data_IF_881775051591
#
_entry.id   IF_881775051591
#
_cell.length_a   1.000
_cell.length_b   1.000
_cell.length_c   1.000
_cell.angle_alpha   90.00
_cell.angle_beta   90.00
_cell.angle_gamma   90.00
#
_symmetry.space_group_name_H-M   'P 1'
#
loop_
_entity.id
_entity.type
_entity.pdbx_description
1 polymer ?
#
# COMPACT_ATOMS: atom_id res chain seq x y z
N UNK A 1 1.45 14.09 30.09
CA UNK A 1 1.86 13.59 29.02
C UNK A 1 3.28 13.34 28.54
N UNK A 2 4.27 14.03 28.90
CA UNK A 2 5.67 13.29 28.44
C UNK A 2 5.72 11.95 29.08
N UNK A 3 5.36 11.91 30.36
CA UNK A 3 5.60 10.61 31.42
C UNK A 3 4.63 9.84 30.34
N UNK A 4 3.48 9.83 30.02
CA UNK A 4 2.82 8.83 29.24
C UNK A 4 3.62 8.45 27.66
N UNK A 5 3.75 8.86 27.15
CA UNK A 5 4.82 9.01 26.02
C UNK A 5 6.28 8.06 26.15
N UNK A 6 6.86 8.20 26.98
CA UNK A 6 7.75 8.16 27.64
C UNK A 6 6.99 6.16 27.70
N UNK A 7 5.91 6.01 28.67
CA UNK A 7 5.86 4.43 29.08
C UNK A 7 5.37 4.04 27.89
N UNK A 8 4.04 4.59 26.95
CA UNK A 8 3.89 4.24 25.81
C UNK A 8 5.16 3.31 24.93
N UNK A 9 6.37 4.33 24.79
CA UNK A 9 7.28 4.01 24.03
C UNK A 9 8.01 2.38 24.51
N UNK A 10 8.05 2.61 25.59
CA UNK A 10 9.29 1.81 26.65
C UNK A 10 8.09 0.46 26.22
N UNK A 11 6.83 0.67 26.40
CA UNK A 11 6.31 -0.57 26.59
C UNK A 11 6.04 -1.42 25.08
N UNK A 12 5.89 -0.42 24.00
CA UNK A 12 5.68 -0.78 22.69
C UNK A 12 6.80 -1.14 21.55
N UNK A 13 8.33 -0.62 22.86
CA UNK A 13 9.48 -0.79 22.21
C UNK A 13 9.83 -2.54 22.89
N UNK A 14 9.51 -2.87 23.74
CA UNK A 14 9.69 -4.16 24.80
C UNK A 14 9.20 -5.26 23.82
N UNK A 15 7.57 -4.37 23.70
CA UNK A 15 6.78 -5.94 22.92
C UNK A 15 7.47 -6.38 21.78
N UNK A 16 7.63 -4.75 20.77
CA UNK A 16 8.48 -4.91 19.01
C UNK A 16 9.54 -5.95 19.32
N UNK A 17 10.37 -5.80 20.40
CA UNK A 17 11.50 -6.37 19.99
C UNK A 17 11.58 -8.34 20.05
N UNK A 18 10.62 -8.56 21.04
CA UNK A 18 9.76 -10.02 21.01
C UNK A 18 9.21 -10.25 20.05
N UNK A 19 8.64 -9.37 19.24
CA UNK A 19 6.82 -9.81 18.68
C UNK A 19 7.12 -9.52 16.95
N UNK A 20 8.69 -8.69 16.39
CA UNK A 20 8.47 -8.36 14.95
C UNK A 20 8.16 -9.43 14.12
N UNK A 21 8.06 -8.78 13.08
CA UNK A 21 7.31 -10.04 12.13
C UNK A 21 8.43 -9.69 11.11
N UNK A 22 9.08 -11.19 10.81
CA UNK A 22 10.11 -11.63 9.65
C UNK A 22 9.08 -11.30 8.32
N UNK A 23 9.94 -10.34 7.68
CA UNK A 23 9.32 -10.19 6.59
C UNK A 23 11.14 -10.25 5.51
N UNK A 24 11.32 -10.15 4.33
CA UNK A 24 12.38 -10.22 3.73
C UNK A 24 12.89 -8.59 3.34
N UNK A 25 11.83 -7.75 3.19
CA UNK A 25 12.22 -6.70 2.73
C UNK A 25 12.12 -5.84 4.22
N UNK A 26 12.18 -6.07 5.03
CA UNK A 26 12.00 -5.16 6.80
C UNK A 26 13.89 -4.78 7.23
N UNK A 27 14.85 -5.38 6.43
CA UNK A 27 16.12 -5.50 6.13
C UNK A 27 16.82 -4.22 5.92
N UNK A 28 16.02 -3.97 4.37
CA UNK A 28 17.14 -3.59 3.34
C UNK A 28 16.61 -1.65 3.54
N UNK A 29 17.48 -0.66 3.21
CA UNK A 29 17.49 0.37 2.96
C UNK A 29 17.20 1.32 1.18
N UNK A 30 17.29 0.07 0.86
CA UNK A 30 17.26 0.11 -0.88
C UNK A 30 16.31 0.83 -1.10
N UNK A 31 15.50 2.09 -1.40
CA UNK A 31 14.77 3.00 -1.58
C UNK A 31 13.72 2.42 -2.99
N UNK A 32 14.50 1.65 -3.65
CA UNK A 32 13.29 0.75 -4.68
C UNK A 32 12.61 -0.28 -4.11
N UNK A 33 13.47 -0.69 -3.20
CA UNK A 33 12.85 -2.51 -2.55
C UNK A 33 11.61 -1.55 -1.78
N UNK A 34 12.09 -0.86 -0.95
CA UNK A 34 10.94 -0.43 -0.21
C UNK A 34 9.53 0.59 -0.94
N UNK A 35 9.95 1.32 -1.80
CA UNK A 35 8.49 1.72 -2.77
C UNK A 35 7.62 0.72 -3.03
N UNK A 36 8.60 -0.42 -3.56
CA UNK A 36 8.18 -1.87 -4.67
C UNK A 36 7.11 -2.24 -3.45
N UNK A 37 8.02 -2.56 -2.39
CA UNK A 37 6.74 -3.23 -1.01
C UNK A 37 5.21 -2.32 -0.51
N UNK A 38 5.76 -1.28 -0.27
CA UNK A 38 4.43 -0.02 -0.16
C UNK A 38 3.63 -0.15 -1.11
N UNK A 39 3.83 0.08 -2.32
CA UNK A 39 2.80 0.24 -3.79
C UNK A 39 2.26 -1.58 -3.66
N UNK A 40 2.64 -2.87 -3.44
CA UNK A 40 2.47 -3.97 -3.05
C UNK A 40 1.21 -4.00 -1.79
N UNK A 41 1.16 -3.42 -0.88
CA UNK A 41 0.83 -3.40 0.73
C UNK A 41 -0.33 -2.68 0.33
N UNK A 42 -0.68 -1.50 -0.30
CA UNK A 42 -1.42 -0.84 -0.50
C UNK A 42 -2.91 -1.38 -0.74
N UNK A 43 -3.70 -1.38 0.31
CA UNK A 43 -5.45 -2.34 0.11
C UNK A 43 -4.72 -4.11 -0.21
N UNK A 44 -3.56 -4.47 0.49
CA UNK A 44 -3.03 -5.92 0.18
C UNK A 44 -3.03 -6.29 1.71
N UNK A 45 -3.18 -7.63 1.86
CA UNK A 45 -2.81 -7.88 3.04
C UNK A 45 -0.93 -8.55 3.26
N UNK A 46 -0.60 -7.99 4.46
CA UNK A 46 1.06 -7.80 4.16
C UNK A 46 1.83 -9.06 3.65
N UNK A 47 1.36 -10.44 4.15
CA UNK A 47 1.65 -12.06 4.08
C UNK A 47 1.94 -12.02 2.32
N UNK A 48 0.70 -11.64 1.89
CA UNK A 48 0.35 -11.98 0.59
C UNK A 48 1.32 -10.84 -0.49
N UNK A 49 1.25 -9.26 0.25
CA UNK A 49 2.41 -8.62 -0.56
C UNK A 49 3.74 -8.89 -0.49
N UNK A 50 4.26 -9.51 0.44
CA UNK A 50 5.70 -10.23 0.31
C UNK A 50 5.66 -11.14 -0.02
N UNK A 51 4.58 -12.14 -0.32
CA UNK A 51 4.95 -13.41 -1.70
C UNK A 51 5.22 -12.48 -3.43
N UNK A 52 4.22 -11.72 -3.19
CA UNK A 52 4.36 -10.73 -4.95
C UNK A 52 5.87 -10.23 -4.40
N UNK A 53 5.96 -9.49 -3.38
CA UNK A 53 7.25 -8.93 -3.44
C UNK A 53 8.70 -9.36 -3.61
N UNK A 54 8.96 -11.05 -3.75
CA UNK A 54 10.02 -11.98 -3.76
C UNK A 54 9.82 -11.80 -5.10
N UNK A 55 8.63 -11.95 -6.27
CA UNK A 55 8.87 -12.35 -7.36
C UNK A 55 8.75 -10.87 -8.14
N UNK A 56 8.34 -9.69 -7.67
CA UNK A 56 8.92 -8.67 -8.20
C UNK A 56 10.02 -8.38 -8.36
N UNK A 57 11.24 -8.15 -7.15
CA UNK A 57 12.01 -8.26 -6.76
C UNK A 57 13.16 -8.98 -7.77
N UNK A 58 12.75 -10.17 -8.26
CA UNK A 58 13.48 -11.47 -8.95
C UNK A 58 13.50 -11.04 -10.27
N UNK A 59 12.34 -10.28 -10.65
CA UNK A 59 12.24 -9.91 -12.01
C UNK A 59 12.79 -8.60 -11.95
N UNK A 60 12.44 -7.48 -11.53
CA UNK A 60 12.41 -6.17 -11.41
C UNK A 60 13.82 -5.86 -10.28
N UNK A 61 14.85 -5.43 -10.39
CA UNK A 61 16.13 -5.18 -9.19
C UNK A 61 15.69 -4.57 -9.14
N UNK A 62 15.56 -3.30 -10.43
CA UNK A 62 16.10 -2.13 -10.11
C UNK A 62 14.43 -1.15 -11.23
N UNK A 63 14.40 -0.06 -11.32
CA UNK A 63 13.23 0.68 -11.69
C UNK A 63 13.68 0.50 -13.21
N UNK A 64 14.61 0.83 -13.78
CA UNK A 64 15.37 0.63 -15.67
C UNK A 64 14.95 -0.29 -15.99
N UNK A 65 15.54 -1.94 -14.77
CA UNK A 65 14.64 -2.91 -15.67
C UNK A 65 13.30 -3.19 -15.59
N UNK A 66 12.48 -2.89 -14.99
CA UNK A 66 10.79 -2.94 -14.80
C UNK A 66 10.27 -1.94 -16.48
N UNK A 67 10.59 -0.15 -16.06
CA UNK A 67 10.40 0.42 -17.30
C UNK A 67 11.13 -0.07 -18.67
N UNK A 68 11.49 -1.00 -18.80
CA UNK A 68 11.94 -1.32 -20.28
C UNK A 68 10.94 -3.05 -20.54
N UNK A 69 10.45 -3.58 -19.79
CA UNK A 69 9.77 -4.42 -19.94
C UNK A 69 8.03 -3.82 -20.37
N UNK A 70 7.43 -4.63 -20.89
CA UNK A 70 5.83 -4.27 -21.21
C UNK A 70 5.17 -3.90 -20.22
N UNK A 71 3.48 -3.10 -19.97
CA UNK A 71 2.77 -3.02 -19.17
C UNK A 71 1.88 -4.10 -19.10
N UNK A 72 1.87 -5.02 -20.07
CA UNK A 72 1.43 -6.36 -20.01
C UNK A 72 2.19 -7.31 -19.39
N UNK A 73 3.36 -7.38 -19.51
CA UNK A 73 4.08 -8.30 -18.91
C UNK A 73 4.07 -8.05 -17.16
N UNK A 74 4.38 -6.69 -16.71
CA UNK A 74 3.88 -6.65 -15.34
C UNK A 74 2.52 -6.74 -14.71
N UNK A 75 1.70 -6.58 -15.89
CA UNK A 75 -0.42 -6.91 -15.42
C UNK A 75 -0.02 -7.75 -14.68
N UNK A 76 0.48 -9.16 -15.42
CA UNK A 76 1.01 -10.42 -15.81
C UNK A 76 0.98 -11.13 -14.49
N UNK A 77 2.17 -10.62 -13.46
CA UNK A 77 3.15 -10.78 -12.42
C UNK A 77 2.10 -10.12 -11.46
N UNK A 78 1.32 -9.10 -11.19
CA UNK A 78 0.40 -7.97 -11.19
C UNK A 78 -0.45 -9.33 -10.35
N UNK A 79 -1.19 -9.95 -11.49
CA UNK A 79 -2.40 -10.76 -11.47
C UNK A 79 -2.87 -11.42 -9.96
N UNK A 80 -3.78 -11.34 -9.70
CA UNK A 80 -4.71 -11.62 -8.22
C UNK A 80 -4.41 -10.50 -7.18
N UNK A 81 -3.40 -9.63 -7.57
CA UNK A 81 -3.28 -8.33 -6.12
C UNK A 81 -4.90 -7.45 -6.24
N UNK A 82 -5.30 -7.43 -7.54
CA UNK A 82 -6.14 -6.37 -7.77
C UNK A 82 -6.35 -4.91 -7.70
N UNK A 83 -7.11 -4.00 -7.91
CA UNK A 83 -6.33 -2.36 -8.27
C UNK A 83 -5.37 -2.68 -9.11
N UNK A 84 -5.40 -2.72 -10.35
CA UNK A 84 -4.69 -2.92 -11.08
C UNK A 84 -3.60 -1.67 -12.08
N UNK A 85 -4.54 -0.20 -10.89
CA UNK A 85 -4.67 1.23 -11.27
C UNK A 85 -2.80 1.06 -10.79
N UNK A 86 -2.30 0.55 -9.57
CA UNK A 86 -1.09 0.55 -8.42
C UNK A 86 0.18 0.27 -9.56
N UNK A 87 -0.47 -1.02 -10.45
CA UNK A 87 0.72 -1.49 -11.59
C UNK A 87 0.90 -0.33 -12.59
N UNK A 88 -0.34 0.20 -13.09
CA UNK A 88 0.47 1.03 -13.84
C UNK A 88 0.81 2.06 -13.56
N UNK A 89 0.77 2.51 -12.42
CA UNK A 89 1.67 3.62 -11.28
C UNK A 89 2.51 3.54 -10.74
N UNK A 90 3.19 2.02 -10.60
CA UNK A 90 4.39 1.58 -10.63
C UNK A 90 5.42 1.61 -11.74
N UNK A 91 4.67 1.16 -12.66
CA UNK A 91 5.23 0.97 -14.20
C UNK A 91 5.59 2.71 -14.47
N UNK A 92 4.89 3.24 -14.37
CA UNK A 92 5.17 5.18 -15.01
C UNK A 92 6.07 5.66 -13.71
N UNK A 93 6.37 4.92 -12.25
CA UNK A 93 7.28 5.52 -11.42
C UNK A 93 8.51 4.87 -12.18
N UNK A 94 8.62 3.96 -12.81
CA UNK A 94 9.65 2.75 -13.00
C UNK A 94 10.69 4.00 -14.11
N UNK A 95 9.33 4.38 -15.03
CA UNK A 95 9.87 5.31 -16.29
C UNK A 95 10.65 6.77 -15.65
N UNK A 96 10.08 7.22 -14.57
CA UNK A 96 10.72 8.77 -13.90
C UNK A 96 11.80 7.90 -13.28
N UNK A 97 11.78 7.33 -12.54
CA UNK A 97 13.21 6.74 -12.08
C UNK A 97 14.10 5.96 -12.91
N UNK A 98 14.00 5.79 -14.10
CA UNK A 98 14.97 5.23 -15.03
C UNK A 98 15.92 6.34 -15.26
N UNK A 99 15.56 7.53 -15.36
CA UNK A 99 16.26 8.81 -15.80
C UNK A 99 16.51 9.38 -14.41
N UNK A 100 15.16 9.79 -13.37
CA UNK A 100 16.61 10.27 -12.29
C UNK A 100 16.29 9.05 -11.11
N UNK A 101 17.17 9.33 -10.22
CA UNK A 101 17.68 8.20 -9.13
C UNK A 101 16.77 8.76 -7.78
N UNK A 102 16.17 8.32 -6.92
CA UNK A 102 15.22 8.41 -5.85
C UNK A 102 15.81 9.59 -5.02
N UNK A 103 17.52 10.09 -4.86
CA UNK A 103 17.85 10.82 -4.21
C UNK A 103 17.62 12.41 -5.08
N UNK A 104 17.56 12.16 -6.25
CA UNK A 104 16.83 13.32 -6.88
C UNK A 104 15.57 14.20 -6.89
N UNK A 105 14.87 12.92 -6.17
CA UNK A 105 13.40 13.36 -5.36
C UNK A 105 13.50 13.59 -4.25
N UNK A 106 14.37 13.54 -3.49
CA UNK A 106 14.31 13.81 -2.08
C UNK A 106 14.21 15.23 -1.37
N UNK A 107 13.61 15.23 -0.71
CA UNK A 107 12.54 15.15 0.11
C UNK A 107 11.40 14.56 -0.37
N UNK A 108 10.87 14.88 -1.33
CA UNK A 108 9.85 14.63 -2.06
C UNK A 108 9.58 13.56 -2.93
N UNK A 109 8.37 12.87 -2.68
CA UNK A 109 8.50 11.33 -3.31
C UNK A 109 7.03 11.56 -3.99
N UNK A 110 6.41 12.40 -3.70
CA UNK A 110 5.12 12.84 -4.16
C UNK A 110 4.80 12.79 -5.33
N UNK A 111 6.04 13.40 -6.42
CA UNK A 111 6.12 13.50 -7.60
C UNK A 111 6.05 12.29 -8.50
N UNK A 112 6.41 10.98 -7.93
CA UNK A 112 5.95 9.69 -8.51
C UNK A 112 4.27 9.33 -8.36
N UNK A 113 4.00 8.94 -9.55
CA UNK A 113 2.75 8.20 -9.29
C UNK A 113 2.68 7.31 -8.57
N UNK A 114 1.37 7.21 -7.96
CA UNK A 114 0.60 6.80 -6.62
C UNK A 114 1.17 6.78 -5.39
N UNK A 115 2.30 8.04 -5.36
CA UNK A 115 2.85 7.96 -3.77
C UNK A 115 2.19 9.05 -3.26
N UNK A 116 1.57 9.35 -2.16
CA UNK A 116 0.77 10.01 -1.52
C UNK A 116 1.94 10.09 0.03
N UNK A 117 1.06 11.03 0.50
CA UNK A 117 1.93 11.41 2.04
C UNK A 117 2.19 10.35 2.75
N UNK A 118 1.36 8.90 2.99
CA UNK A 118 1.55 7.62 3.26
C UNK A 118 3.00 7.11 2.69
N UNK A 119 2.80 7.23 1.74
CA UNK A 119 4.06 6.56 0.88
C UNK A 119 5.41 7.41 1.22
N UNK A 120 5.42 8.34 0.89
CA UNK A 120 6.46 9.02 1.12
C UNK A 120 6.47 9.40 2.34
N UNK A 121 6.39 9.45 3.42
CA UNK A 121 6.42 9.02 4.73
C UNK A 121 7.29 7.91 5.57
N UNK A 122 6.75 6.83 4.30
CA UNK A 122 7.47 5.28 4.20
C UNK A 122 9.23 5.19 4.41
N UNK A 123 8.76 5.86 2.95
CA UNK A 123 10.29 6.24 2.25
C UNK A 123 10.99 6.80 2.91
N UNK A 124 10.78 8.13 3.45
CA UNK A 124 11.70 8.79 4.59
C UNK A 124 11.99 8.50 5.61
N UNK A 125 11.10 7.51 5.96
CA UNK A 125 11.11 6.76 7.67
C UNK A 125 12.37 5.71 7.17
N UNK A 126 11.76 4.57 6.03
CA UNK A 126 12.14 3.43 6.35
C UNK A 126 13.74 3.43 5.19
N UNK A 127 13.51 4.34 4.41
CA UNK A 127 15.25 4.06 3.13
C UNK A 127 16.05 5.40 3.46
N UNK A 128 15.86 6.30 4.25
CA UNK A 128 16.31 7.64 4.40
C UNK A 128 16.46 7.85 5.85
N UNK A 129 16.13 7.41 6.43
CA UNK A 129 16.48 7.19 7.90
C UNK A 129 15.97 8.64 8.56
N UNK A 130 14.66 9.05 8.48
CA UNK A 130 14.46 10.44 8.72
C UNK A 130 13.15 10.36 10.17
N UNK A 131 13.19 11.33 10.95
CA UNK A 131 12.61 11.05 11.77
C UNK A 131 11.03 11.21 11.85
N UNK A 132 10.64 10.88 10.95
CA UNK A 132 9.25 10.98 10.55
C UNK A 132 7.93 9.86 10.93
N UNK A 133 6.76 10.56 11.14
CA UNK A 133 5.94 9.15 11.86
C UNK A 133 4.87 8.41 10.67
N UNK A 134 4.74 7.54 9.83
CA UNK A 134 3.69 7.26 9.22
C UNK A 134 2.56 6.78 9.41
N UNK A 135 1.71 7.51 8.86
CA UNK A 135 0.56 8.02 9.67
C UNK A 135 -0.66 6.97 8.69
N UNK A 136 -0.81 5.82 9.41
CA UNK A 136 -1.86 4.45 8.65
C UNK A 136 -3.01 4.43 9.43
N UNK A 137 -4.06 3.92 9.11
CA UNK A 137 -5.02 3.75 9.61
C UNK A 137 -5.06 2.93 11.06
N UNK A 138 -3.71 1.84 11.27
CA UNK A 138 -3.20 1.45 12.57
C UNK A 138 -3.00 2.69 13.82
N UNK A 139 -1.77 2.93 12.96
CA UNK A 139 -1.20 4.56 13.76
C UNK A 139 -2.27 5.34 14.10
N UNK A 140 -3.05 5.79 13.41
CA UNK A 140 -4.48 6.52 14.09
C UNK A 140 -4.72 5.93 14.92
N UNK A 141 -5.23 4.70 14.66
CA UNK A 141 -6.08 3.69 15.83
C UNK A 141 -5.55 3.57 17.28
N UNK A 142 -4.30 3.48 17.20
CA UNK A 142 -3.46 3.20 18.46
C UNK A 142 -3.32 4.27 19.12
N UNK A 143 -2.94 5.43 18.35
CA UNK A 143 -2.28 6.60 18.76
C UNK A 143 -3.92 7.53 19.54
N UNK A 144 -4.28 7.08 18.66
CA UNK A 144 -6.03 7.46 19.38
C UNK A 144 -6.85 6.83 20.54
N UNK A 145 -7.13 5.61 20.42
CA UNK A 145 -7.12 5.12 21.77
C UNK A 145 -6.56 5.11 22.45
N UNK A 146 -4.96 4.98 22.67
CA UNK A 146 -4.18 5.35 23.65
C UNK A 146 -4.34 6.24 24.42
N UNK A 147 -4.13 7.52 23.86
CA UNK A 147 -3.58 9.27 24.28
C UNK A 147 -5.37 9.53 24.39
N UNK A 148 -6.71 9.18 23.65
CA UNK A 148 -8.21 9.85 23.71
C UNK A 148 -7.66 10.98 22.92
N UNK A 149 -7.40 10.59 21.32
CA UNK A 149 -7.36 12.36 20.69
C UNK A 149 -8.22 11.42 19.42
N UNK A 150 -9.64 12.55 19.15
CA UNK A 150 -9.92 12.67 18.15
C UNK A 150 -9.12 13.10 16.78
N UNK A 151 -8.15 13.82 17.02
CA UNK A 151 -7.29 14.55 15.95
C UNK A 151 -6.12 13.99 16.48
N UNK A 152 -5.51 12.83 15.67
CA UNK A 152 -4.25 11.64 16.03
C UNK A 152 -3.72 12.59 15.19
N UNK A 153 -3.20 13.37 14.21
CA UNK A 153 -2.80 14.22 12.80
C UNK A 153 -2.36 15.48 13.58
N UNK A 154 -3.11 16.22 14.39
CA UNK A 154 -2.54 17.14 15.80
C UNK A 154 -1.76 16.83 16.52
N UNK A 155 -2.15 15.87 16.91
CA UNK A 155 -1.64 15.24 18.43
C UNK A 155 -0.11 14.64 18.15
N UNK A 156 0.18 13.54 16.60
CA UNK A 156 1.46 13.84 16.29
C UNK A 156 2.81 15.49 15.98
N UNK A 157 1.84 15.86 15.34
CA UNK A 157 2.20 16.81 14.87
C UNK A 157 2.79 17.51 16.26
N UNK A 158 2.42 17.73 17.33
CA UNK A 158 2.45 18.53 18.28
C UNK A 158 4.09 17.94 19.58
N UNK A 159 3.95 16.33 19.52
CA UNK A 159 4.28 15.82 19.83
C UNK A 159 5.57 14.41 19.25
N UNK A 160 5.92 14.54 17.61
CA UNK A 160 6.25 14.37 17.18
C UNK A 160 7.97 13.94 17.72
N UNK A 161 8.70 15.02 18.04
CA UNK A 161 9.98 14.98 18.78
C UNK A 161 9.55 13.96 19.69
N UNK A 162 8.95 13.82 21.05
CA UNK A 162 9.05 13.61 21.93
C UNK A 162 8.58 11.64 21.65
N UNK A 163 7.58 11.36 20.77
CA UNK A 163 7.12 10.04 19.87
C UNK A 163 8.90 9.66 19.72
N UNK A 164 8.84 10.17 18.67
CA UNK A 164 10.53 9.49 18.28
C UNK A 164 11.97 9.36 19.35
N UNK A 165 11.85 10.28 20.04
CA UNK A 165 12.65 10.30 21.15
C UNK A 165 13.08 9.01 21.76
N UNK A 166 14.71 8.43 21.39
CA UNK A 166 15.34 7.25 21.78
C UNK A 166 14.40 6.14 21.32
N UNK A 167 13.71 5.94 20.07
CA UNK A 167 13.43 4.83 19.84
C UNK A 167 13.75 5.20 18.31
N UNK A 168 14.41 4.66 17.07
CA UNK A 168 14.28 4.55 15.84
C UNK A 168 12.92 4.70 14.82
N UNK A 169 12.55 5.86 14.05
CA UNK A 169 12.07 6.09 13.78
C UNK A 169 10.95 4.39 12.83
N UNK A 170 12.31 4.24 11.89
CA UNK A 170 11.82 2.92 11.42
C UNK A 170 11.11 1.77 12.19
N UNK A 171 11.71 1.64 13.48
CA UNK A 171 11.10 0.70 14.53
C UNK A 171 9.96 1.14 14.70
N UNK A 172 9.81 2.27 15.06
CA UNK A 172 8.31 2.99 16.06
C UNK A 172 7.39 2.81 14.99
N UNK A 173 7.67 2.80 13.39
CA UNK A 173 6.26 3.06 13.02
C UNK A 173 5.95 1.41 12.78
N UNK A 174 7.10 0.75 12.52
CA UNK A 174 6.80 -0.84 12.29
C UNK A 174 5.94 -1.09 13.26
N UNK A 175 6.41 -1.29 14.79
CA UNK A 175 6.05 -1.59 15.68
C UNK A 175 4.28 -1.12 15.92
N UNK A 176 4.02 0.06 15.61
CA UNK A 176 2.73 0.42 15.62
C UNK A 176 1.83 -0.39 14.43
N UNK A 177 2.19 -0.28 13.37
CA UNK A 177 1.94 -1.48 12.40
C UNK A 177 1.73 -2.59 12.67
N UNK A 178 2.75 -3.33 13.11
CA UNK A 178 2.36 -4.48 13.91
C UNK A 178 1.43 -5.10 14.90
N UNK A 179 1.52 -3.90 16.09
CA UNK A 179 0.87 -4.06 17.31
C UNK A 179 -0.88 -3.44 16.46
N UNK A 180 -1.19 -2.71 15.56
CA UNK A 180 -2.13 -2.79 15.14
C UNK A 180 -2.65 -3.58 14.25
N UNK A 181 -1.78 -4.38 13.57
CA UNK A 181 -2.69 -5.71 12.89
C UNK A 181 -2.58 -7.02 13.46
N UNK A 182 -2.07 -7.27 14.20
CA UNK A 182 -2.35 -8.21 15.09
C UNK A 182 -2.97 -8.37 16.06
N UNK A 183 -3.07 -7.06 17.18
CA UNK A 183 -3.65 -6.77 18.79
C UNK A 183 -4.53 -6.03 18.36
N UNK A 184 -4.30 -4.50 18.52
CA UNK A 184 -5.15 -3.47 18.34
C UNK A 184 -6.04 -3.46 17.68
N UNK A 185 -6.76 -4.75 16.72
CA UNK A 185 -7.28 -4.13 15.50
C UNK A 185 -8.57 -3.69 15.57
N UNK A 186 -9.41 -3.69 14.16
CA UNK A 186 -10.42 -2.06 14.28
C UNK A 186 -11.90 -2.68 14.95
N UNK A 187 -12.18 -4.02 14.89
CA UNK A 187 -13.70 -4.40 14.92
C UNK A 187 -13.47 -5.56 16.53
N UNK A 188 -12.37 -5.75 16.67
CA UNK A 188 -12.30 -7.09 17.51
C UNK A 188 -10.72 -6.80 18.52
N UNK A 189 -10.22 -5.43 19.21
CA UNK A 189 -9.18 -5.51 19.61
C UNK A 189 -8.48 -6.60 20.77
N UNK A 190 -7.46 -7.27 20.72
CA UNK A 190 -6.81 -8.46 21.43
C UNK A 190 -6.39 -7.44 23.20
N UNK A 191 -7.13 -6.67 23.58
CA UNK A 191 -6.67 -5.67 24.70
C UNK A 191 -6.09 -6.32 26.18
N UNK A 192 -6.08 -7.78 26.42
CA UNK A 192 -5.96 -8.27 27.54
C UNK A 192 -4.37 -8.89 27.27
N UNK A 193 -3.89 -8.97 25.79
CA UNK A 193 -2.88 -8.87 25.42
C UNK A 193 -2.04 -8.01 24.83
N UNK A 194 -2.36 -6.73 25.21
CA UNK A 194 -2.19 -5.43 24.24
C UNK A 194 -0.68 -4.97 25.68
N UNK A 195 0.44 -4.92 24.96
CA UNK A 195 1.16 -4.38 25.86
C UNK A 195 1.15 -2.87 26.45
N UNK A 196 -0.01 -2.20 25.78
CA UNK A 196 -0.41 -0.88 26.23
C UNK A 196 -1.61 -0.58 26.76
N UNK A 197 -2.04 -1.99 27.01
CA UNK A 197 -4.05 -2.32 28.20
C UNK A 197 -3.89 -1.23 29.22
N UNK A 198 -2.68 -1.44 30.36
CA UNK A 198 -2.91 -1.08 31.27
C UNK A 198 -3.01 0.88 31.46
N UNK A 199 -2.50 1.46 30.31
CA UNK A 199 -2.59 2.74 30.37
C UNK A 199 -3.49 3.34 29.53
N UNK A 200 -3.76 2.41 28.34
CA UNK A 200 -4.50 2.86 27.33
C UNK A 200 -6.22 3.36 27.66
N UNK A 201 -6.52 4.24 27.40
CA UNK A 201 -7.52 4.65 27.42
C UNK A 201 -8.91 4.41 26.89
N UNK A 202 -8.55 3.04 25.95
CA UNK A 202 -9.52 2.36 25.05
C UNK A 202 -10.64 3.00 24.44
N UNK A 203 -10.33 4.27 23.67
CA UNK A 203 -11.42 5.33 23.14
C UNK A 203 -11.65 4.62 22.11
N UNK A 204 -13.29 5.30 21.58
CA UNK A 204 -13.57 4.20 20.32
C UNK A 204 -13.18 5.12 19.41
N UNK A 205 -12.26 4.82 18.27
CA UNK A 205 -12.63 5.70 17.21
C UNK A 205 -13.44 5.29 16.13
N UNK A 206 -14.10 5.81 15.16
CA UNK A 206 -15.04 5.74 14.25
C UNK A 206 -13.83 5.39 13.32
N UNK A 207 -13.67 4.14 12.57
CA UNK A 207 -12.82 3.95 11.59
C UNK A 207 -13.77 3.67 10.28
N UNK A 208 -14.41 3.99 9.12
CA UNK A 208 -15.35 4.03 8.38
C UNK A 208 -14.67 3.25 7.47
N UNK A 209 -14.20 1.56 7.33
CA UNK A 209 -14.04 1.31 6.20
C UNK A 209 -14.38 0.22 5.64
N UNK A 210 -16.20 0.61 5.39
CA UNK A 210 -17.11 -0.74 4.73
C UNK A 210 -16.34 -0.68 3.51
N UNK A 211 -15.53 -1.63 2.76
CA UNK A 211 -15.53 -2.23 1.96
C UNK A 211 -16.68 -2.94 1.41
N UNK A 212 -16.73 -2.95 0.04
CA UNK A 212 -17.96 -3.95 -0.67
C UNK A 212 -17.44 -5.19 -0.86
N UNK A 213 -18.08 -6.10 -0.62
CA UNK A 213 -17.46 -7.65 -1.07
C UNK A 213 -16.76 -8.19 -2.18
N UNK A 214 -15.91 -8.45 -1.81
CA UNK A 214 -15.65 -8.77 -3.59
C UNK A 214 -15.96 -9.82 -4.70
N UNK A 215 -16.77 -10.65 -4.45
CA UNK A 215 -17.53 -11.44 -5.07
C UNK A 215 -18.52 -10.24 -5.79
N UNK A 216 -18.85 -10.50 -7.05
CA UNK A 216 -19.73 -9.49 -7.97
C UNK A 216 -19.30 -8.39 -7.72
N UNK A 217 -18.20 -7.87 -7.70
CA UNK A 217 -17.92 -6.59 -7.56
C UNK A 217 -17.38 -5.72 -8.67
N UNK A 218 -17.82 -4.56 -8.68
CA UNK A 218 -16.93 -4.04 -10.28
C UNK A 218 -15.34 -4.24 -9.96
N UNK A 219 -14.49 -4.76 -9.08
CA UNK A 219 -13.41 -4.99 -8.62
C UNK A 219 -13.20 -6.21 -9.41
N UNK A 220 -14.04 -7.35 -8.87
CA UNK A 220 -13.68 -8.29 -9.43
C UNK A 220 -13.85 -8.46 -11.05
N UNK A 221 -15.02 -7.90 -11.48
CA UNK A 221 -15.05 -7.59 -12.87
C UNK A 221 -13.93 -7.27 -13.93
N UNK A 222 -13.60 -5.97 -13.12
CA UNK A 222 -12.30 -5.36 -13.72
C UNK A 222 -11.20 -6.19 -13.58
N UNK A 223 -10.71 -7.09 -12.92
CA UNK A 223 -9.79 -8.28 -12.59
C UNK A 223 -9.99 -8.99 -14.11
N UNK A 224 -11.34 -9.70 -13.74
CA UNK A 224 -11.65 -10.84 -15.08
C UNK A 224 -11.30 -10.26 -16.49
N UNK A 225 -11.57 -8.86 -16.71
CA UNK A 225 -11.29 -8.32 -18.24
C UNK A 225 -9.83 -7.71 -17.95
N UNK A 226 -9.46 -7.34 -16.82
CA UNK A 226 -7.83 -7.62 -17.31
C UNK A 226 -6.86 -8.98 -17.54
N UNK A 227 -7.61 -10.06 -16.80
CA UNK A 227 -7.09 -11.40 -16.78
C UNK A 227 -7.54 -11.94 -18.65
N UNK A 228 -8.54 -11.94 -19.13
CA UNK A 228 -8.80 -11.91 -20.62
C UNK A 228 -7.87 -11.15 -21.70
N UNK A 229 -7.71 -10.24 -21.24
CA UNK A 229 -6.77 -9.40 -22.13
C UNK A 229 -5.33 -9.53 -21.82
N UNK A 230 -4.76 -10.23 -20.96
CA UNK A 230 -3.41 -10.70 -21.31
C UNK A 230 -3.56 -11.71 -21.84
N UNK A 231 -4.24 -12.70 -22.20
CA UNK A 231 -4.13 -13.69 -22.57
C UNK A 231 -4.36 -13.61 -23.91
N UNK A 232 -5.60 -12.88 -24.77
CA UNK A 232 -6.07 -12.75 -25.66
C UNK A 232 -5.62 -11.64 -26.62
N UNK A 233 -4.39 -11.00 -25.75
CA UNK A 233 -3.78 -9.55 -26.70
C UNK A 233 -5.19 -8.44 -26.98
N UNK A 234 -5.96 -8.96 -27.58
CA UNK A 234 -7.13 -8.24 -28.72
C UNK A 234 -8.22 -8.57 -28.64
N UNK A 235 -9.77 -7.99 -27.96
CA UNK A 235 -11.07 -8.61 -27.99
C UNK A 235 -12.24 -7.42 -28.74
N UNK A 236 -12.83 -8.01 -28.31
CA UNK A 236 -14.75 -7.21 -28.87
C UNK A 236 -15.27 -7.01 -27.73
N UNK A 237 -16.39 -6.02 -27.81
CA UNK A 237 -16.98 -6.22 -26.43
C UNK A 237 -17.45 -7.17 -26.66
N UNK A 238 -18.90 -7.42 -27.58
CA UNK A 238 -19.73 -8.91 -27.28
C UNK A 238 -18.95 -10.18 -26.77
N UNK A 239 -18.11 -10.41 -26.98
CA UNK A 239 -16.63 -11.55 -26.74
C UNK A 239 -16.71 -11.15 -25.05
N UNK A 240 -15.94 -10.14 -24.35
CA UNK A 240 -16.17 -9.77 -23.55
C UNK A 240 -17.38 -9.79 -22.41
N UNK A 241 -18.19 -9.34 -22.95
CA UNK A 241 -19.86 -9.53 -22.36
C UNK A 241 -20.12 -10.84 -21.98
N UNK A 242 -19.96 -11.32 -22.66
CA UNK A 242 -20.55 -12.91 -22.84
C UNK A 242 -19.57 -13.84 -21.56
N UNK A 243 -17.90 -13.63 -22.20
CA UNK A 243 -17.48 -14.08 -21.18
C UNK A 243 -17.28 -14.19 -20.04
N UNK A 244 -17.71 -12.74 -19.18
CA UNK A 244 -17.80 -12.23 -17.72
C UNK A 244 -18.97 -12.26 -17.41
N UNK A 245 -19.50 -12.72 -18.33
CA UNK A 245 -20.98 -12.58 -17.78
C UNK A 245 -22.12 -11.28 -17.58
N UNK A 246 -21.70 -10.54 -18.22
CA UNK A 246 -22.15 -8.68 -17.77
C UNK A 246 -23.12 -8.57 -18.73
N UNK A 247 -23.90 -7.37 -18.52
CA UNK A 247 -24.41 -6.11 -19.65
C UNK A 247 -23.43 -5.48 -20.31
N UNK A 248 -23.46 -5.34 -21.88
CA UNK A 248 -22.59 -4.29 -22.28
C UNK A 248 -22.91 -2.96 -21.54
N UNK A 249 -23.98 -2.50 -21.29
CA UNK A 249 -24.16 -0.93 -20.50
C UNK A 249 -22.92 -1.07 -19.54
N UNK A 250 -23.19 -1.98 -18.79
CA UNK A 250 -22.29 -2.32 -17.54
C UNK A 250 -20.42 -2.24 -18.29
N UNK A 251 -20.69 -3.53 -18.81
CA UNK A 251 -19.11 -3.03 -19.53
C UNK A 251 -18.56 -2.02 -19.86
N UNK A 252 -19.34 -1.39 -20.75
CA UNK A 252 -18.69 -0.41 -21.00
C UNK A 252 -18.33 0.76 -20.41
N UNK A 253 -18.55 0.81 -18.94
CA UNK A 253 -18.47 1.59 -17.99
C UNK A 253 -17.10 1.57 -17.01
N UNK A 254 -17.28 0.15 -17.22
CA UNK A 254 -15.47 -0.92 -16.78
C UNK A 254 -14.85 -0.41 -17.67
N UNK A 255 -15.02 -0.34 -19.10
CA UNK A 255 -13.88 -0.53 -19.75
C UNK A 255 -13.35 0.96 -19.99
N UNK A 256 -14.29 2.24 -19.77
CA UNK A 256 -13.72 3.57 -19.61
C UNK A 256 -13.31 4.10 -18.62
N UNK A 257 -13.83 3.05 -17.58
CA UNK A 257 -12.55 3.04 -16.33
C UNK A 257 -11.50 2.58 -16.15
N UNK A 258 -11.42 1.58 -17.13
CA UNK A 258 -9.74 0.71 -17.23
C UNK A 258 -9.17 1.82 -18.08
N UNK A 259 -9.38 2.37 -19.21
CA UNK A 259 -9.07 2.98 -19.87
C UNK A 259 -8.56 4.73 -19.35
N UNK A 260 -9.19 5.13 -18.40
CA UNK A 260 -9.10 6.75 -17.79
C UNK A 260 -7.79 6.26 -16.79
N UNK A 261 -7.81 4.67 -15.99
CA UNK A 261 -6.81 4.53 -15.16
C UNK A 261 -5.25 3.55 -16.08
N UNK A 262 -5.52 4.15 -17.79
CA UNK A 262 -4.13 3.73 -18.10
C UNK A 262 -4.07 2.22 -18.37
N UNK A 263 -4.65 1.54 -18.41
CA UNK A 263 -4.86 -0.12 -18.02
C UNK A 263 -4.96 -0.90 -19.77
N UNK A 264 -6.33 0.06 -20.25
CA UNK A 264 -6.56 -0.32 -21.77
C UNK A 264 -6.65 0.36 -22.55
N UNK A 265 -6.35 0.06 -23.78
CA UNK A 265 -7.09 1.15 -25.07
C UNK A 265 -7.81 1.23 -25.78
N UNK A 266 -8.73 1.23 -26.41
CA UNK A 266 -9.72 1.03 -27.55
C UNK A 266 -9.10 1.27 -29.20
N UNK A 267 -9.15 0.47 -30.15
CA UNK A 267 -8.72 0.56 -31.34
C UNK A 267 -10.03 1.31 -32.07
N UNK A 268 -9.70 1.70 -33.51
CA UNK A 268 -10.36 2.37 -34.32
C UNK A 268 -11.86 1.28 -34.83
N UNK A 269 -11.14 0.52 -34.66
CA UNK A 269 -12.28 -1.19 -34.94
C UNK A 269 -12.86 -1.37 -33.35
N UNK A 270 -13.01 -0.79 -32.70
CA UNK A 270 -13.82 -1.10 -31.02
C UNK A 270 -13.22 -2.04 -30.57
N UNK A 271 -11.93 -2.76 -31.09
CA UNK A 271 -10.94 -3.61 -30.39
C UNK A 271 -10.76 -3.30 -28.96
N UNK A 272 -10.50 -3.93 -27.89
CA UNK A 272 -10.00 -3.89 -26.52
C UNK A 272 -8.91 -4.54 -26.27
N UNK A 273 -7.08 -3.75 -25.87
CA UNK A 273 -6.29 -4.40 -25.88
C UNK A 273 -5.72 -3.83 -24.21
N UNK A 274 -4.52 -4.26 -23.77
CA UNK A 274 -3.60 -3.77 -23.12
C UNK A 274 -3.12 -2.08 -23.62
N UNK A 275 -2.89 -1.41 -23.06
CA UNK A 275 -2.18 -0.15 -23.56
C UNK A 275 -1.31 -0.08 -23.60
N UNK A 276 -0.49 -0.22 -24.99
CA UNK A 276 0.84 -0.25 -25.10
C UNK A 276 1.74 1.17 -24.37
N UNK A 277 3.06 0.97 -24.22
CA UNK A 277 3.46 2.02 -23.70
C UNK A 277 3.91 3.42 -24.21
#
# INVERSE_FOLDING_TARGET
MKTEISLFKKNLRSWYKKNKRNFSWRETEDPWKIYLIEILSQQTQLVRADKYYKKFISKYPNPKKMSKDSKRSLLKLWSGLGYNNRAVRLYESSKVLSEKAFDDLYPNFEQLPGVGAYTNSALLSFAYGEKVITIDTNVKRILGRYFKQDNVDHFIKRNKQELLSYFPSRDFNQALMDLGSSICTNRNPKCTSCPLEHRCMKYIIEVDNQQEPFKNSNREKRGQIVSILIESKKVNYPYLAKKINIEENKLDKLIKGLERDGIVSISKNNLIEIKSN
#
